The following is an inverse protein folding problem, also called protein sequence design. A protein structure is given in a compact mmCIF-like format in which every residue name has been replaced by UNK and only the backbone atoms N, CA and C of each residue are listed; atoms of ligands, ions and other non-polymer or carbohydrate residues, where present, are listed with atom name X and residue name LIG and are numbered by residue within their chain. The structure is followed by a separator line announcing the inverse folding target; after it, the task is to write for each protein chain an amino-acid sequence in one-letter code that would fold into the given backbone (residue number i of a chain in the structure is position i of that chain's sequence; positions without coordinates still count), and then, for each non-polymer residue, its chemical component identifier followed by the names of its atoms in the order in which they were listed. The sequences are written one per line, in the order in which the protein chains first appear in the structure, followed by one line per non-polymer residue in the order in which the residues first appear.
data_IF_593919715945
#
_entry.id   IF_593919715945
#
_cell.length_a   1.000
_cell.length_b   1.000
_cell.length_c   1.000
_cell.angle_alpha   90.00
_cell.angle_beta   90.00
_cell.angle_gamma   90.00
#
_symmetry.space_group_name_H-M   'P 1'
#
loop_
_entity.id
_entity.type
_entity.pdbx_description
1 polymer ?
#
# COMPACT_ATOMS: atom_id res chain seq x y z
N UNK A 1 -18.34 16.49 -12.90
CA UNK A 1 -18.16 15.43 -12.15
C UNK A 1 -18.63 13.94 -12.23
N UNK A 2 -17.62 12.51 -12.35
CA UNK A 2 -18.68 11.64 -11.77
C UNK A 2 -18.75 11.28 -10.57
N UNK A 3 -19.45 10.87 -9.62
CA UNK A 3 -19.06 10.06 -8.64
C UNK A 3 -18.04 8.63 -8.42
N UNK A 4 -17.97 8.25 -9.25
CA UNK A 4 -16.77 6.99 -9.62
C UNK A 4 -16.01 7.47 -9.88
N UNK A 5 -15.64 8.57 -10.47
CA UNK A 5 -14.19 9.12 -10.47
C UNK A 5 -13.40 9.64 -9.36
N UNK A 6 -14.35 9.96 -8.77
CA UNK A 6 -14.31 10.19 -7.39
C UNK A 6 -13.35 9.10 -6.33
N UNK A 7 -14.44 8.32 -5.85
CA UNK A 7 -14.30 6.96 -5.40
C UNK A 7 -13.00 6.51 -5.70
N UNK A 8 -12.54 6.10 -7.05
CA UNK A 8 -11.53 5.91 -7.68
C UNK A 8 -9.93 6.19 -7.01
N UNK A 9 -10.33 7.94 -7.21
CA UNK A 9 -8.76 8.72 -6.57
C UNK A 9 -8.99 8.63 -4.90
N UNK A 10 -10.01 8.29 -4.55
CA UNK A 10 -9.80 8.15 -2.95
C UNK A 10 -9.14 6.47 -2.59
N UNK A 11 -9.31 5.93 -3.62
CA UNK A 11 -9.09 4.73 -3.43
C UNK A 11 -7.34 4.74 -3.51
N UNK A 12 -7.20 5.37 -5.03
CA UNK A 12 -5.33 5.65 -5.35
C UNK A 12 -4.54 6.29 -4.09
N UNK A 13 -5.56 7.33 -3.56
CA UNK A 13 -4.60 8.42 -2.23
C UNK A 13 -4.39 7.17 -1.44
N UNK A 14 -4.77 6.18 -1.09
CA UNK A 14 -4.80 5.02 0.51
C UNK A 14 -4.07 4.04 -0.18
N UNK A 15 -3.61 3.72 -1.11
CA UNK A 15 -3.08 2.96 -1.29
C UNK A 15 -2.00 2.38 -1.49
N UNK A 16 -0.69 3.78 -1.37
CA UNK A 16 0.65 3.82 -0.95
C UNK A 16 0.63 2.99 0.46
N UNK A 17 0.15 3.72 1.31
CA UNK A 17 -0.41 3.67 2.92
C UNK A 17 -0.53 2.24 3.15
N UNK A 18 -1.60 1.49 2.70
CA UNK A 18 -1.86 0.09 2.53
C UNK A 18 -1.24 -0.56 2.24
N UNK A 19 -0.49 -0.40 1.18
CA UNK A 19 0.98 -1.69 0.78
C UNK A 19 1.92 -1.41 1.93
N UNK A 20 2.49 -0.10 2.04
CA UNK A 20 3.25 -0.17 3.35
C UNK A 20 2.41 -1.16 4.99
N UNK A 21 1.44 -0.83 4.92
CA UNK A 21 0.80 -1.50 6.09
C UNK A 21 1.63 -2.91 5.64
N UNK A 22 1.06 -3.78 5.10
CA UNK A 22 1.04 -4.99 4.51
C UNK A 22 2.33 -5.26 4.87
N UNK A 23 3.81 -4.13 4.02
CA UNK A 23 5.00 -4.72 4.31
C UNK A 23 5.86 -4.62 5.03
N UNK A 24 4.89 -3.71 6.29
CA UNK A 24 5.81 -3.40 7.48
C UNK A 24 5.71 -4.84 8.68
N UNK A 25 4.72 -6.14 7.99
CA UNK A 25 3.90 -6.69 8.91
C UNK A 25 5.54 -8.39 8.49
N UNK A 26 5.84 -8.34 7.56
CA UNK A 26 7.31 -8.99 7.46
C UNK A 26 7.53 -9.07 6.01
N UNK A 27 8.27 -10.42 5.54
CA UNK A 27 8.60 -10.21 4.00
C UNK A 27 7.24 -11.03 3.62
N UNK A 28 6.89 -10.20 2.43
CA UNK A 28 6.06 -10.21 1.56
C UNK A 28 6.13 -10.29 0.11
N UNK A 29 5.64 -11.13 -0.60
CA UNK A 29 5.23 -11.30 -2.29
C UNK A 29 4.37 -11.11 -2.98
N UNK A 30 4.51 -10.12 -3.64
CA UNK A 30 3.90 -8.91 -4.66
C UNK A 30 2.43 -9.93 -4.98
N UNK A 31 2.30 -10.88 -5.00
CA UNK A 31 0.90 -11.50 -5.23
C UNK A 31 -0.03 -11.84 -3.99
N UNK A 32 0.50 -12.00 -2.60
CA UNK A 32 0.46 -11.63 -1.79
C UNK A 32 -0.58 -10.47 -1.30
N UNK A 33 0.25 -9.52 -1.64
CA UNK A 33 -0.10 -8.18 -1.46
C UNK A 33 -2.01 -8.20 -2.58
N UNK A 34 -1.58 -8.42 -3.78
CA UNK A 34 -2.85 -8.11 -4.14
C UNK A 34 -4.48 -8.70 -3.97
N UNK A 35 -3.81 -10.51 -3.33
CA UNK A 35 -4.86 -11.03 -2.63
C UNK A 35 -5.15 -10.09 -1.33
N UNK A 36 -4.78 -9.79 -0.88
CA UNK A 36 -4.71 -9.00 0.80
C UNK A 36 -6.10 -8.07 0.23
N UNK A 37 -5.18 -6.76 -1.37
CA UNK A 37 -6.26 -5.73 -1.23
C UNK A 37 -7.35 -5.93 -2.05
N UNK A 38 -7.05 -7.29 -2.55
CA UNK A 38 -8.89 -7.55 -3.57
C UNK A 38 -9.94 -7.99 -2.64
N UNK A 39 -9.17 -8.85 -1.26
CA UNK A 39 -10.26 -9.00 -0.02
C UNK A 39 -11.11 -7.82 0.75
N UNK A 40 -10.13 -7.11 0.60
CA UNK A 40 -10.68 -5.52 1.36
C UNK A 40 -11.17 -4.27 -0.20
N UNK A 41 -11.50 -4.65 -1.04
CA UNK A 41 -12.12 -4.42 -2.20
C UNK A 41 -11.23 -3.23 -2.78
N UNK A 42 -9.81 -3.27 -2.34
CA UNK A 42 -9.05 -1.92 -3.28
C UNK A 42 -8.25 -2.91 -4.10
N UNK A 43 -9.23 -3.25 -5.20
CA UNK A 43 -8.94 -4.12 -6.77
C UNK A 43 -7.66 -2.98 -7.10
N UNK A 44 -6.57 -4.17 -7.10
CA UNK A 44 -4.89 -3.37 -7.86
C UNK A 44 -5.19 -4.33 -9.02
N UNK A 45 -4.28 -4.13 -9.94
CA UNK A 45 -3.73 -4.65 -10.91
C UNK A 45 -2.43 -4.98 -10.94
N UNK A 46 -1.43 -5.94 -11.38
CA UNK A 46 0.04 -5.41 -11.47
C UNK A 46 0.41 -4.55 -11.93
N UNK A 47 0.35 -4.62 -13.33
CA UNK A 47 0.65 -3.29 -13.97
C UNK A 47 0.40 -1.82 -13.02
N UNK A 48 -0.66 -1.46 -12.19
CA UNK A 48 -0.36 -0.44 -10.88
C UNK A 48 0.85 -1.02 -9.68
N UNK A 49 0.59 -2.02 -9.03
CA UNK A 49 1.65 -2.09 -8.07
C UNK A 49 2.88 -2.46 -8.53
N UNK A 50 3.33 -3.01 -9.38
CA UNK A 50 4.84 -2.80 -9.78
C UNK A 50 5.66 -1.76 -10.07
N UNK A 51 5.45 -0.85 -10.26
CA UNK A 51 5.50 0.56 -10.95
C UNK A 51 5.68 1.53 -9.24
N UNK A 52 4.37 1.15 -8.43
CA UNK A 52 4.00 1.95 -7.27
C UNK A 52 5.43 1.13 -6.18
N UNK A 53 5.78 -0.29 -6.20
CA UNK A 53 7.13 -1.22 -5.52
C UNK A 53 8.12 -0.33 -5.91
N UNK A 54 8.19 -0.10 -7.52
CA UNK A 54 9.65 0.28 -7.72
C UNK A 54 10.20 2.05 -7.38
N UNK A 55 8.67 2.65 -7.06
CA UNK A 55 8.76 4.02 -6.41
C UNK A 55 9.00 4.23 -5.14
N UNK A 56 8.71 3.45 -4.07
CA UNK A 56 8.85 3.19 -2.84
C UNK A 56 9.95 2.60 -2.78
N UNK A 57 10.72 1.52 -3.76
CA UNK A 57 12.17 0.91 -3.24
C UNK A 57 13.44 1.96 -3.61
N UNK A 58 12.82 3.32 -5.09
CA UNK A 58 13.71 4.07 -5.11
C UNK A 58 13.80 5.20 -4.43
N UNK A 59 12.55 5.29 -3.38
CA UNK A 59 12.48 6.44 -2.24
C UNK A 59 12.96 5.54 -1.07
N UNK A 60 13.76 4.69 -0.87
CA UNK A 60 14.25 3.74 0.50
C UNK A 60 13.37 3.42 1.12
N UNK A 61 12.43 3.56 0.71
CA UNK A 61 10.65 3.20 1.65
C UNK A 61 10.70 1.45 1.90
N UNK A 62 11.01 0.86 0.68
CA UNK A 62 10.88 -0.62 0.83
C UNK A 62 12.57 -1.13 -0.09
N UNK A 63 12.71 -2.17 0.95
CA UNK A 63 13.73 -3.25 -0.04
C UNK A 63 13.40 -4.74 -0.62
N UNK A 64 13.39 -5.15 -1.16
CA UNK A 64 13.51 -6.17 -1.80
C UNK A 64 15.02 -7.10 -1.85
N UNK A 65 14.57 -8.87 -1.45
CA UNK A 65 15.46 -9.92 -1.81
C UNK A 65 14.76 -10.74 -3.24
N UNK A 66 15.77 -11.70 -3.64
CA UNK A 66 15.15 -12.59 -5.04
C UNK A 66 15.34 -13.74 -4.04
N UNK A 67 14.48 -14.98 -4.09
CA UNK A 67 13.98 -15.90 -3.44
C UNK A 67 13.97 -17.20 -4.55
N UNK A 68 14.72 -17.56 -4.54
CA UNK A 68 14.63 -18.88 -5.70
C UNK A 68 12.96 -19.63 -5.55
N UNK A 69 12.12 -20.20 -6.17
CA UNK A 69 11.08 -20.59 -6.30
C UNK A 69 11.35 -22.00 -6.54
N UNK A 70 10.64 -23.33 -5.99
CA UNK A 70 11.02 -24.78 -6.41
C UNK A 70 10.28 -25.08 -7.48
N UNK A 71 9.42 -23.74 -7.88
CA UNK A 71 8.89 -24.21 -9.64
C UNK A 71 9.24 -22.74 -10.36
N UNK A 72 9.78 -22.38 -11.49
CA UNK A 72 9.33 -21.07 -12.11
C UNK A 72 10.90 -20.18 -11.81
N UNK A 73 10.52 -18.73 -12.24
CA UNK A 73 11.52 -18.11 -11.60
C UNK A 73 11.78 -17.58 -10.58
N UNK A 74 12.77 -16.62 -9.62
CA UNK A 74 12.72 -16.19 -8.65
C UNK A 74 11.95 -15.19 -7.92
N UNK A 75 11.18 -15.18 -7.16
CA UNK A 75 10.48 -14.00 -6.41
C UNK A 75 10.73 -13.14 -5.83
N UNK A 76 10.59 -11.98 -5.86
CA UNK A 76 10.37 -10.75 -5.39
C UNK A 76 10.10 -10.76 -4.10
N UNK A 77 10.37 -10.74 -2.67
CA UNK A 77 9.92 -10.80 -1.33
C UNK A 77 10.40 -9.05 -0.92
N UNK A 78 9.50 -8.46 -0.60
CA UNK A 78 9.40 -7.16 -0.43
C UNK A 78 9.65 -6.64 1.46
N UNK A 79 10.85 -5.83 2.02
CA UNK A 79 10.70 -5.64 3.11
C UNK A 79 10.78 -4.31 3.22
N UNK A 80 9.66 -3.77 4.47
CA UNK A 80 9.86 -1.97 5.36
C UNK A 80 11.49 -1.64 5.98
N UNK A 81 11.92 -0.99 4.92
CA UNK A 81 13.40 -0.23 5.40
C UNK A 81 13.02 0.22 6.99
N UNK A 82 13.84 0.94 7.73
CA UNK A 82 13.94 1.33 8.87
C UNK A 82 13.40 3.27 8.52
N UNK A 83 13.66 3.91 7.26
CA UNK A 83 12.85 4.99 7.13
C UNK A 83 11.47 4.14 6.58
N UNK A 84 11.53 3.18 6.02
CA UNK A 84 10.00 3.16 5.74
C UNK A 84 9.26 2.95 6.56
N UNK A 85 9.91 2.69 7.83
CA UNK A 85 8.55 2.32 9.21
C UNK A 85 8.54 3.96 9.53
N UNK A 86 9.39 4.67 9.82
CA UNK A 86 8.64 6.00 10.38
C UNK A 86 8.32 7.20 8.88
N UNK A 87 8.61 6.65 7.41
CA UNK A 87 7.41 7.35 6.99
C UNK A 87 5.94 7.00 7.21
N UNK A 88 5.75 5.56 7.50
CA UNK A 88 4.64 4.76 7.57
C UNK A 88 3.97 5.36 9.04
N UNK A 89 5.28 5.91 9.60
CA UNK A 89 4.34 6.13 11.39
C UNK A 89 3.78 7.49 10.65
N UNK A 90 4.23 8.39 9.89
CA UNK A 90 3.59 9.67 10.06
C UNK A 90 2.16 9.29 9.05
N UNK A 91 2.48 8.51 7.77
CA UNK A 91 1.18 8.56 7.38
C UNK A 91 0.34 7.99 8.29
N UNK A 92 0.28 7.43 8.89
CA UNK A 92 -0.32 6.57 10.40
C UNK A 92 -1.30 7.86 10.94
N UNK A 93 -0.51 8.48 11.40
CA UNK A 93 -0.90 9.48 12.26
C UNK A 93 -1.68 10.65 11.35
N UNK A 94 -1.46 10.97 9.59
CA UNK A 94 -2.06 11.42 9.18
C UNK A 94 -3.12 11.22 8.79
N UNK A 95 -3.34 9.75 8.55
CA UNK A 95 -4.41 8.97 8.17
C UNK A 95 -5.76 8.97 9.15
N UNK A 96 -5.43 8.93 10.80
CA UNK A 96 -5.86 9.10 11.87
C UNK A 96 -6.36 10.54 11.95
N UNK A 97 -5.95 11.64 11.56
CA UNK A 97 -6.09 12.91 11.64
C UNK A 97 -7.16 13.31 10.22
N UNK A 98 -7.35 12.44 9.47
CA UNK A 98 -8.40 12.66 8.79
C UNK A 98 -9.40 12.16 8.75
N UNK A 99 -9.37 10.88 8.91
CA UNK A 99 -10.61 9.72 9.99
C UNK A 99 -11.16 11.23 10.70
N UNK A 100 -10.64 11.21 11.82
CA UNK A 100 -10.90 12.46 12.55
C UNK A 100 -12.18 13.22 12.08
N UNK A 101 -11.46 14.28 11.37
CA UNK A 101 -11.78 15.50 10.96
C UNK A 101 -12.88 15.16 9.89
N UNK A 102 -12.80 13.92 9.20
CA UNK A 102 -14.35 13.77 7.92
C UNK A 102 -15.09 13.33 8.78
N UNK A 103 -15.16 12.41 10.02
CA UNK A 103 -15.90 11.97 10.50
C UNK A 103 -16.72 13.42 11.53
N UNK A 104 -15.78 14.15 11.94
CA UNK A 104 -16.76 15.49 12.95
C UNK A 104 -17.59 16.15 11.74
N UNK A 105 -16.68 16.36 10.61
CA UNK A 105 -17.95 17.04 9.21
C UNK A 105 -18.41 16.27 9.16
N UNK A 106 -18.98 14.93 8.87
CA UNK A 106 -19.84 14.52 8.47
C UNK A 106 -20.97 13.76 9.41
N UNK A 107 -20.39 13.87 10.62
CA UNK A 107 -21.56 13.69 11.66
C UNK A 107 -22.29 14.85 12.20
N UNK A 108 -21.89 16.16 11.75
CA UNK A 108 -22.86 17.28 12.42
C UNK A 108 -23.56 17.44 11.05
N UNK A 109 -24.76 17.30 12.14
CA UNK A 109 -26.78 17.82 11.27
C UNK A 109 -26.98 19.11 10.99
#
# INVERSE_FOLDING_TARGET
MKATNTQIQMRKGILEFCILHIISRGEVYASDMLVELKGVELIVKEGTLYPLLNRLKNASLVSYKWVESETGPPRKYYSITPEGLSFLELLDQTWHSLIHSTQLITSKR
#
